data_IF_168401306598
#
_entry.id   IF_168401306598
#
_cell.length_a   1.000
_cell.length_b   1.000
_cell.length_c   1.000
_cell.angle_alpha   90.00
_cell.angle_beta   90.00
_cell.angle_gamma   90.00
#
_symmetry.space_group_name_H-M   'P 1'
#
loop_
_entity.id
_entity.type
_entity.pdbx_description
1 polymer ?
#
# COMPACT_ATOMS: atom_id res chain seq x y z
N UNK A 1 22.96 -29.28 -25.84
CA UNK A 1 22.91 -28.88 -24.64
C UNK A 1 23.03 -27.10 -24.67
N UNK A 2 21.79 -26.51 -24.40
CA UNK A 2 22.84 -24.98 -24.02
C UNK A 2 23.73 -24.80 -23.32
N UNK A 3 24.34 -23.71 -23.11
CA UNK A 3 25.92 -23.54 -22.43
C UNK A 3 25.79 -23.15 -20.74
N UNK A 4 24.51 -23.00 -20.25
CA UNK A 4 24.35 -23.10 -19.26
C UNK A 4 24.09 -21.58 -18.64
N UNK A 5 24.00 -21.09 -19.46
CA UNK A 5 24.28 -19.26 -19.75
C UNK A 5 22.83 -18.81 -19.99
N UNK A 6 22.37 -17.86 -19.22
CA UNK A 6 21.22 -17.08 -19.42
C UNK A 6 21.33 -15.57 -19.89
N UNK A 7 20.85 -15.27 -20.75
CA UNK A 7 20.94 -13.69 -21.36
C UNK A 7 20.00 -12.82 -21.01
N UNK A 8 20.35 -11.79 -19.76
CA UNK A 8 19.84 -10.62 -18.92
C UNK A 8 18.97 -10.05 -20.42
N UNK A 9 18.11 -9.07 -20.50
CA UNK A 9 17.56 -8.07 -21.30
C UNK A 9 17.02 -7.30 -20.32
N UNK A 10 17.51 -5.99 -20.13
CA UNK A 10 17.19 -4.64 -19.36
C UNK A 10 16.32 -3.55 -20.68
N UNK A 11 15.30 -3.34 -19.92
CA UNK A 11 14.76 -1.99 -20.68
C UNK A 11 15.50 -0.83 -21.27
N UNK A 12 16.81 -0.63 -20.84
CA UNK A 12 17.13 0.77 -21.12
C UNK A 12 18.44 -0.01 -22.71
N UNK A 13 18.03 -0.94 -22.78
CA UNK A 13 18.65 -1.85 -24.14
C UNK A 13 20.17 -2.74 -23.45
N UNK A 14 20.25 -2.66 -22.51
CA UNK A 14 21.89 -3.22 -22.02
C UNK A 14 21.40 -5.00 -22.20
N UNK A 15 22.34 -5.61 -22.54
CA UNK A 15 22.65 -7.25 -22.78
C UNK A 15 23.37 -7.78 -21.57
N UNK A 16 23.60 -8.56 -21.11
CA UNK A 16 24.45 -9.09 -20.26
C UNK A 16 24.12 -11.15 -19.96
N UNK A 17 25.15 -12.04 -19.57
CA UNK A 17 25.32 -12.76 -19.80
C UNK A 17 25.51 -13.66 -18.11
N UNK A 18 24.59 -14.33 -17.58
CA UNK A 18 25.16 -15.31 -16.31
C UNK A 18 25.00 -16.51 -16.52
N UNK A 19 25.49 -17.16 -16.09
CA UNK A 19 25.95 -18.96 -15.59
C UNK A 19 24.83 -19.20 -14.44
N UNK A 20 24.27 -17.79 -13.52
CA UNK A 20 23.27 -18.12 -12.95
C UNK A 20 22.64 -17.07 -12.52
N UNK A 21 21.68 -17.06 -12.48
CA UNK A 21 20.68 -15.91 -12.57
C UNK A 21 19.73 -16.11 -11.00
N UNK A 22 19.28 -15.32 -10.26
CA UNK A 22 18.68 -14.79 -8.92
C UNK A 22 17.64 -14.36 -8.64
N UNK A 23 16.35 -14.72 -8.76
CA UNK A 23 15.13 -14.08 -8.83
C UNK A 23 14.89 -13.25 -7.12
N UNK A 24 14.96 -12.05 -7.68
CA UNK A 24 14.94 -11.22 -6.06
C UNK A 24 14.08 -9.27 -7.00
N UNK A 25 13.39 -10.17 -7.61
CA UNK A 25 12.40 -8.85 -8.25
C UNK A 25 11.17 -8.85 -8.24
N UNK A 26 10.70 -9.28 -6.81
CA UNK A 26 9.49 -9.15 -5.58
C UNK A 26 7.71 -9.95 -6.33
N UNK A 27 7.25 -9.16 -5.99
CA UNK A 27 5.67 -9.64 -5.96
C UNK A 27 5.35 -10.13 -7.54
N UNK A 28 5.72 -9.26 -8.53
CA UNK A 28 5.57 -9.14 -10.03
C UNK A 28 7.05 -9.59 -10.89
N UNK A 29 7.28 -10.46 -10.01
CA UNK A 29 8.65 -11.13 -11.25
C UNK A 29 8.59 -11.24 -12.34
N UNK A 30 9.20 -10.74 -13.39
CA UNK A 30 9.13 -11.31 -14.72
C UNK A 30 10.28 -12.13 -14.98
N UNK A 31 11.02 -12.52 -14.52
CA UNK A 31 11.66 -14.21 -14.58
C UNK A 31 11.08 -15.15 -13.85
N UNK A 32 9.88 -15.19 -13.24
CA UNK A 32 8.92 -16.25 -12.46
C UNK A 32 8.72 -17.37 -13.34
N UNK A 33 8.63 -16.92 -14.08
CA UNK A 33 7.95 -18.00 -15.44
C UNK A 33 9.16 -18.85 -15.63
N UNK A 34 10.26 -18.72 -15.72
CA UNK A 34 11.17 -19.77 -16.02
C UNK A 34 11.60 -20.75 -14.97
N UNK A 35 11.21 -20.42 -13.65
CA UNK A 35 10.87 -21.47 -12.85
C UNK A 35 9.62 -22.49 -12.58
N UNK A 36 8.47 -21.48 -12.68
CA UNK A 36 6.93 -21.90 -12.40
C UNK A 36 6.15 -21.37 -12.92
N UNK A 37 5.03 -21.95 -13.49
CA UNK A 37 4.07 -21.47 -13.96
C UNK A 37 2.90 -20.97 -12.74
N UNK A 38 3.33 -20.98 -11.57
CA UNK A 38 2.40 -19.64 -10.61
C UNK A 38 2.44 -18.72 -10.87
N UNK A 39 0.95 -18.57 -10.86
CA UNK A 39 0.70 -16.75 -10.45
C UNK A 39 0.20 -16.21 -9.46
N UNK A 40 0.50 -14.93 -8.93
CA UNK A 40 0.00 -14.50 -8.08
C UNK A 40 -1.36 -14.63 -7.86
N UNK A 41 -2.43 -14.30 -7.21
CA UNK A 41 -3.57 -14.89 -6.70
C UNK A 41 -4.34 -13.70 -5.98
N UNK A 42 -4.82 -12.59 -5.99
CA UNK A 42 -5.57 -11.76 -5.40
C UNK A 42 -6.22 -12.15 -3.82
N UNK A 43 -5.57 -11.61 -2.82
CA UNK A 43 -6.43 -11.87 -1.65
C UNK A 43 -7.60 -11.46 -0.83
N UNK A 44 -8.15 -11.26 -2.23
CA UNK A 44 -9.26 -10.44 -1.34
C UNK A 44 -9.28 -8.81 -0.79
N UNK A 45 -8.35 -8.29 -0.69
CA UNK A 45 -7.57 -7.19 0.12
C UNK A 45 -7.18 -6.59 -0.58
N UNK A 46 -7.82 -4.65 -0.93
CA UNK A 46 -7.23 -4.24 -1.23
C UNK A 46 -6.65 -3.07 0.19
N UNK A 47 -5.33 -2.73 0.19
CA UNK A 47 -5.09 -1.62 1.03
C UNK A 47 -4.38 0.03 0.09
N UNK A 48 -5.45 1.31 0.53
CA UNK A 48 -4.96 2.44 0.39
C UNK A 48 -3.97 2.54 1.36
N UNK A 49 -2.82 3.61 1.28
CA UNK A 49 -1.77 4.12 1.88
C UNK A 49 -1.92 5.38 2.56
N UNK A 50 -1.84 5.87 3.29
CA UNK A 50 -2.27 7.30 3.77
C UNK A 50 -0.32 7.72 4.72
N UNK A 51 0.08 8.65 5.09
CA UNK A 51 0.96 8.97 5.87
C UNK A 51 0.92 10.30 6.92
N UNK A 52 1.67 10.36 8.22
CA UNK A 52 1.80 11.44 8.57
C UNK A 52 2.99 11.74 8.58
N UNK A 53 3.55 12.87 8.52
CA UNK A 53 5.10 13.56 8.54
C UNK A 53 5.28 14.41 9.56
N UNK A 54 6.37 14.05 10.74
CA UNK A 54 6.42 15.26 11.33
C UNK A 54 5.53 15.41 12.62
N UNK A 55 4.82 13.75 12.54
CA UNK A 55 3.81 13.58 13.57
C UNK A 55 3.25 14.21 15.07
N UNK A 56 4.55 13.91 15.93
CA UNK A 56 4.54 14.74 17.45
C UNK A 56 4.12 15.92 17.51
N UNK A 57 5.02 16.82 16.06
CA UNK A 57 4.69 18.02 15.95
C UNK A 57 3.61 18.79 15.00
N UNK A 58 2.83 18.36 14.23
CA UNK A 58 1.83 18.59 13.11
C UNK A 58 0.66 18.04 13.31
N UNK A 59 0.90 16.71 14.26
CA UNK A 59 -0.60 15.81 14.25
C UNK A 59 -0.39 15.27 15.58
N UNK A 60 -0.29 16.43 16.77
CA UNK A 60 -0.25 15.22 18.57
C UNK A 60 -1.43 14.55 18.92
N UNK A 61 -2.75 14.65 18.52
CA UNK A 61 -3.95 13.77 18.66
C UNK A 61 -3.51 12.65 17.92
N UNK A 62 -3.10 12.55 16.74
CA UNK A 62 -2.79 11.37 15.81
C UNK A 62 -1.62 10.34 16.20
N UNK A 63 -0.34 11.42 16.93
CA UNK A 63 0.33 10.64 17.59
C UNK A 63 0.19 10.02 18.57
N UNK A 64 -0.50 10.55 19.53
CA UNK A 64 -1.29 10.22 20.75
C UNK A 64 -2.11 8.70 20.58
N UNK A 65 -3.06 8.72 19.64
CA UNK A 65 -4.01 7.55 19.44
C UNK A 65 -3.42 6.72 19.11
N UNK A 66 -2.34 6.34 18.21
CA UNK A 66 -1.44 5.35 18.14
C UNK A 66 -0.76 4.95 18.80
N UNK A 67 -0.17 5.88 19.69
CA UNK A 67 0.85 5.91 20.23
C UNK A 67 2.55 5.59 19.81
N UNK A 68 2.85 4.60 20.79
CA UNK A 68 4.64 4.09 20.45
C UNK A 68 4.26 2.69 18.98
N UNK A 69 3.29 2.53 18.89
CA UNK A 69 3.45 0.92 18.21
C UNK A 69 2.03 1.27 17.06
N UNK A 70 1.18 0.06 17.23
CA UNK A 70 0.51 0.10 16.29
C UNK A 70 -1.14 0.09 16.80
N UNK A 71 -2.10 1.06 16.07
CA UNK A 71 -3.38 0.69 16.51
C UNK A 71 -4.02 0.01 15.33
N UNK A 72 -4.95 -0.76 15.57
CA UNK A 72 -5.73 -1.72 14.76
C UNK A 72 -6.74 -1.44 15.24
N UNK A 73 -7.95 -0.76 14.23
CA UNK A 73 -9.48 -0.58 14.08
C UNK A 73 -10.20 -1.13 13.09
N UNK A 74 -10.85 -2.18 13.11
CA UNK A 74 -11.45 -2.98 12.34
C UNK A 74 -12.62 -3.36 12.36
N UNK A 75 -13.98 -3.56 11.27
CA UNK A 75 -15.22 -3.41 11.12
C UNK A 75 -15.64 -3.72 10.04
N UNK A 76 -16.28 -4.48 10.02
CA UNK A 76 -17.48 -4.59 8.40
C UNK A 76 -16.45 -4.91 7.39
N UNK A 77 -15.62 -5.44 7.13
CA UNK A 77 -14.75 -5.84 6.01
C UNK A 77 -14.05 -4.96 5.89
N UNK A 78 -13.67 -3.86 6.66
CA UNK A 78 -12.58 -2.09 6.30
C UNK A 78 -11.50 -2.48 7.65
N UNK A 79 -10.90 -1.73 7.78
CA UNK A 79 -10.00 -1.35 8.74
C UNK A 79 -9.12 -0.11 8.05
N UNK A 80 -8.74 0.73 9.32
CA UNK A 80 -8.08 1.62 9.68
C UNK A 80 -6.60 0.91 10.50
N UNK A 81 -5.35 0.91 10.43
CA UNK A 81 -4.53 0.55 11.00
C UNK A 81 -3.13 1.57 10.97
N UNK A 82 -2.90 2.22 11.97
CA UNK A 82 -1.62 3.56 12.24
C UNK A 82 -0.68 2.96 13.09
N UNK A 83 0.30 2.84 11.58
CA UNK A 83 1.43 2.21 12.80
C UNK A 83 3.05 3.42 12.53
N UNK A 84 3.11 3.77 14.28
CA UNK A 84 4.45 4.35 14.46
C UNK A 84 5.52 4.24 13.68
N UNK A 85 6.15 4.43 12.70
CA UNK A 85 7.40 4.49 12.31
C UNK A 85 8.62 5.48 12.62
N UNK A 86 9.54 4.90 12.64
CA UNK A 86 11.06 5.75 12.51
C UNK A 86 10.38 7.49 11.73
N UNK A 87 11.29 7.88 12.23
CA UNK A 87 11.71 9.75 11.62
C UNK A 87 10.28 10.06 11.83
N UNK A 88 10.17 10.08 12.94
CA UNK A 88 8.60 10.97 13.70
C UNK A 88 7.08 10.36 12.32
N UNK A 89 6.96 10.01 12.07
CA UNK A 89 5.77 9.39 10.81
C UNK A 89 5.15 8.41 11.52
N UNK A 90 3.73 8.23 10.82
CA UNK A 90 2.99 7.52 11.45
C UNK A 90 2.38 7.10 9.76
N UNK A 91 2.29 5.99 9.62
CA UNK A 91 1.53 5.23 8.38
C UNK A 91 0.80 4.73 8.60
N UNK A 92 -0.81 4.58 7.86
CA UNK A 92 -1.87 4.08 8.05
C UNK A 92 -2.29 3.39 6.72
N UNK A 93 -2.73 2.45 7.08
CA UNK A 93 -3.07 1.73 5.83
C UNK A 93 -5.13 1.40 5.65
N UNK A 94 -5.13 1.86 4.75
CA UNK A 94 -7.09 1.73 4.74
C UNK A 94 -7.39 0.80 4.11
N UNK A 95 -7.61 -0.07 5.12
CA UNK A 95 -7.76 -1.91 4.11
C UNK A 95 -9.46 -1.98 3.68
N UNK A 96 -9.22 -2.93 3.31
CA UNK A 96 -10.56 -3.38 2.89
C UNK A 96 -10.53 -4.35 1.86
N UNK A 97 -11.66 -5.33 2.23
CA UNK A 97 -11.98 -6.98 1.25
C UNK A 97 -13.34 -6.23 0.60
N UNK A 98 -12.44 -6.27 -0.60
CA UNK A 98 -13.34 -6.05 -1.86
C UNK A 98 -12.65 -6.85 -3.38
N UNK A 99 -13.92 -6.82 -4.20
CA UNK A 99 -13.07 -7.20 -6.05
C UNK A 99 -11.81 -6.50 -6.06
N UNK A 100 -11.00 -7.40 -6.61
CA UNK A 100 -9.46 -7.39 -6.95
C UNK A 100 -9.76 -5.68 -7.96
N UNK A 101 -10.99 -5.39 -8.63
CA UNK A 101 -11.10 -4.25 -9.57
C UNK A 101 -11.82 -3.43 -8.91
N UNK A 102 -11.98 -3.17 -7.59
CA UNK A 102 -12.29 -2.04 -6.79
C UNK A 102 -11.91 -0.38 -6.83
N UNK A 103 -11.11 -0.93 -6.97
CA UNK A 103 -9.72 0.61 -7.52
C UNK A 103 -9.79 1.51 -8.58
N UNK A 104 -10.76 0.25 -9.45
CA UNK A 104 -11.05 0.86 -10.63
C UNK A 104 -12.37 1.52 -10.32
N UNK A 105 -13.15 0.31 -9.81
CA UNK A 105 -15.04 0.35 -10.07
C UNK A 105 -15.76 1.21 -9.09
N UNK A 106 -14.38 1.26 -8.00
CA UNK A 106 -15.23 2.57 -6.49
C UNK A 106 -15.23 4.57 -7.14
N UNK A 107 -14.45 4.55 -8.25
CA UNK A 107 -14.96 6.23 -8.91
C UNK A 107 -14.26 7.03 -7.67
N UNK A 108 -13.17 6.38 -6.86
CA UNK A 108 -12.68 7.21 -5.83
C UNK A 108 -11.51 7.68 -6.76
N UNK A 109 -11.50 9.03 -7.02
CA UNK A 109 -10.43 9.83 -7.53
C UNK A 109 -8.57 9.79 -7.07
N UNK A 110 -8.16 8.90 -6.73
CA UNK A 110 -6.83 9.00 -5.87
C UNK A 110 -5.85 9.75 -6.32
N UNK A 111 -5.86 10.39 -7.76
CA UNK A 111 -4.53 11.35 -8.53
C UNK A 111 -4.98 12.98 -8.18
N UNK A 112 -6.57 12.84 -6.98
CA UNK A 112 -7.41 13.83 -6.39
C UNK A 112 -7.36 14.03 -5.23
N UNK A 113 -6.36 14.61 -4.13
CA UNK A 113 -6.32 14.19 -3.30
C UNK A 113 -7.14 14.37 -2.27
N UNK A 114 -8.02 15.57 -2.43
CA UNK A 114 -8.86 16.41 -1.39
C UNK A 114 -10.39 15.74 -1.80
N UNK A 115 -10.79 14.79 -3.06
CA UNK A 115 -11.22 14.29 -3.29
C UNK A 115 -11.43 12.79 -3.47
N UNK A 116 -10.42 12.28 -3.28
CA UNK A 116 -10.58 11.01 -2.22
C UNK A 116 -10.48 10.92 -1.18
N UNK A 117 -9.89 11.87 -0.08
CA UNK A 117 -10.32 11.88 0.99
C UNK A 117 -11.76 12.14 1.23
N UNK A 118 -12.90 12.76 0.82
CA UNK A 118 -13.96 13.24 0.70
C UNK A 118 -15.34 11.37 0.51
N UNK A 119 -13.98 10.70 -0.32
CA UNK A 119 -14.72 9.69 -0.83
C UNK A 119 -14.15 8.75 -0.08
N UNK A 120 -13.63 8.52 0.79
CA UNK A 120 -12.85 7.51 1.67
C UNK A 120 -13.27 8.15 2.97
N UNK A 121 -13.83 9.28 3.36
CA UNK A 121 -14.67 9.61 4.21
C UNK A 121 -16.48 9.17 4.54
N UNK A 122 -16.73 9.05 3.01
CA UNK A 122 -18.33 8.57 3.09
C UNK A 122 -18.48 6.96 3.14
N UNK A 123 -17.17 6.20 3.12
CA UNK A 123 -16.88 4.88 2.66
C UNK A 123 -16.86 4.45 4.27
N UNK A 124 -16.47 5.71 4.91
CA UNK A 124 -16.49 5.22 6.84
C UNK A 124 -16.92 6.14 7.64
N UNK A 125 -18.16 6.61 7.00
CA UNK A 125 -19.28 7.37 7.74
C UNK A 125 -19.83 7.36 9.06
N UNK A 126 -19.70 5.59 8.99
CA UNK A 126 -20.49 5.37 11.03
C UNK A 126 -19.46 4.83 11.94
N UNK A 127 -17.84 5.61 11.26
CA UNK A 127 -17.27 5.25 12.37
C UNK A 127 -16.53 6.54 13.18
N UNK A 128 -15.94 6.48 14.67
CA UNK A 128 -15.92 7.22 15.14
C UNK A 128 -14.78 8.43 14.99
N UNK A 129 -15.08 9.60 15.30
CA UNK A 129 -14.27 10.73 14.52
C UNK A 129 -13.06 10.74 14.71
N UNK A 130 -12.07 10.13 16.14
CA UNK A 130 -11.17 9.93 16.83
C UNK A 130 -10.51 9.12 15.20
N UNK A 131 -11.33 7.78 15.04
CA UNK A 131 -10.59 7.36 13.46
C UNK A 131 -10.42 8.30 12.40
N UNK A 132 -11.73 8.42 11.81
CA UNK A 132 -11.79 9.31 10.54
C UNK A 132 -10.61 10.59 10.95
N UNK A 133 -10.13 10.78 12.06
CA UNK A 133 -9.13 12.06 11.71
C UNK A 133 -8.16 11.52 10.94
N UNK A 134 -7.35 10.39 10.94
CA UNK A 134 -6.69 9.22 10.18
C UNK A 134 -6.91 10.02 8.28
N UNK A 135 -7.90 10.20 7.80
CA UNK A 135 -8.36 10.29 6.69
C UNK A 135 -8.37 12.04 6.82
N UNK A 136 -8.98 12.42 7.73
CA UNK A 136 -9.37 13.80 7.55
C UNK A 136 -8.04 14.75 7.62
N UNK A 137 -6.93 14.69 7.88
CA UNK A 137 -5.65 14.95 8.75
C UNK A 137 -4.02 14.70 8.28
N UNK A 138 -4.17 13.52 7.49
CA UNK A 138 -3.31 12.86 6.46
C UNK A 138 -2.59 14.24 5.13
N UNK A 139 -1.29 13.95 5.72
CA UNK A 139 -0.37 14.95 4.50
C UNK A 139 -0.40 13.88 3.65
N UNK A 140 -1.18 14.93 2.47
CA UNK A 140 -1.66 14.72 1.11
C UNK A 140 -0.54 13.80 0.62
N UNK A 141 -0.72 12.52 0.42
CA UNK A 141 -0.32 11.24 -0.58
C UNK A 141 -0.86 10.18 -0.63
N UNK A 142 -1.86 9.33 -1.64
CA UNK A 142 -2.87 8.05 -1.44
C UNK A 142 -1.68 7.52 -2.10
N UNK A 143 -1.18 6.26 -1.81
CA UNK A 143 0.01 4.93 -2.24
C UNK A 143 -0.70 4.26 -2.73
#
# INVERSE_FOLDING_TARGET
MSSGQHTLIFDNGVTDIADLVIGADGARSCIRSLVSSAMPQYCGVTIVEIQFIFVDDRHPEIAKLVGRGTIFALSDNKGLIGQRNGQNQIRVYITLRAPENWIVESGIAFDQPEQARKDLLRLFADWDNSLLNFIHFCDANFI
#
